data_IF_558993839384
#
_entry.id   IF_558993839384
#
_cell.length_a   1.000
_cell.length_b   1.000
_cell.length_c   1.000
_cell.angle_alpha   90.00
_cell.angle_beta   90.00
_cell.angle_gamma   90.00
#
_symmetry.space_group_name_H-M   'P 1'
#
loop_
_entity.id
_entity.type
_entity.pdbx_description
1 polymer ?
#
# COMPACT_ATOMS: atom_id res chain seq x y z
N UNK A 1 -13.46 -12.89 3.82
CA UNK A 1 -11.74 -12.67 4.61
C UNK A 1 -10.91 -13.02 3.70
N UNK A 2 -10.93 -14.13 2.76
CA UNK A 2 -9.89 -14.26 2.00
C UNK A 2 -9.58 -13.58 0.59
N UNK A 3 -10.52 -12.93 0.40
CA UNK A 3 -10.78 -11.96 -1.10
C UNK A 3 -9.79 -10.98 -0.78
N UNK A 4 -10.16 -10.45 0.28
CA UNK A 4 -9.85 -9.10 0.69
C UNK A 4 -8.17 -9.12 0.61
N UNK A 5 -7.89 -9.65 1.13
CA UNK A 5 -6.23 -10.43 1.23
C UNK A 5 -5.79 -10.60 0.00
N UNK A 6 -6.16 -10.89 -0.91
CA UNK A 6 -6.09 -11.03 -2.38
C UNK A 6 -5.90 -9.87 -2.97
N UNK A 7 -6.83 -9.03 -2.90
CA UNK A 7 -6.73 -7.82 -3.55
C UNK A 7 -5.78 -6.64 -3.22
N UNK A 8 -5.44 -6.90 -2.09
CA UNK A 8 -4.55 -5.93 -1.03
C UNK A 8 -3.23 -6.69 -1.81
N UNK A 9 -3.06 -7.72 -1.53
CA UNK A 9 -1.95 -8.14 -2.50
C UNK A 9 -1.57 -7.38 -3.78
N UNK A 10 -2.50 -7.89 -4.29
CA UNK A 10 -2.42 -7.76 -5.94
C UNK A 10 -2.32 -6.18 -5.80
N UNK A 11 -3.14 -5.13 -5.45
CA UNK A 11 -2.52 -4.13 -5.26
C UNK A 11 -1.38 -3.74 -4.91
N UNK A 12 -0.97 -3.72 -3.84
CA UNK A 12 0.52 -3.49 -3.41
C UNK A 12 1.49 -4.65 -4.27
N UNK A 13 1.14 -5.53 -5.05
CA UNK A 13 2.30 -6.25 -5.84
C UNK A 13 2.05 -5.34 -6.98
N UNK A 14 0.93 -4.66 -7.53
CA UNK A 14 0.84 -3.80 -8.89
C UNK A 14 1.71 -2.34 -8.56
N UNK A 15 1.54 -1.62 -7.50
CA UNK A 15 2.49 -0.62 -6.93
C UNK A 15 3.96 -0.75 -6.98
N UNK A 16 4.39 -2.08 -6.09
CA UNK A 16 5.91 -2.54 -6.35
C UNK A 16 5.96 -2.47 -7.58
N UNK A 17 5.90 -3.41 -8.65
CA UNK A 17 6.40 -3.62 -10.23
C UNK A 17 6.28 -2.19 -10.64
N UNK A 18 5.47 -1.18 -10.58
CA UNK A 18 5.39 0.30 -10.83
C UNK A 18 6.74 0.63 -10.53
N UNK A 19 7.09 1.00 -9.27
CA UNK A 19 8.32 1.75 -8.39
C UNK A 19 9.13 0.96 -8.96
N UNK A 20 9.26 -0.73 -9.17
CA UNK A 20 10.87 -1.20 -9.61
C UNK A 20 11.18 -0.68 -10.84
N UNK A 21 10.19 -0.44 -11.88
CA UNK A 21 10.11 -0.30 -13.57
C UNK A 21 11.10 0.99 -13.49
N UNK A 22 10.05 1.99 -12.42
CA UNK A 22 10.35 3.24 -12.56
C UNK A 22 11.93 3.44 -12.38
N UNK A 23 12.10 3.28 -10.85
CA UNK A 23 13.52 3.13 -10.55
C UNK A 23 14.49 2.17 -11.56
N UNK A 24 14.19 1.35 -12.14
CA UNK A 24 15.55 0.37 -13.27
C UNK A 24 15.17 1.14 -14.58
N UNK A 25 14.28 2.19 -15.13
CA UNK A 25 14.78 3.08 -16.38
C UNK A 25 14.62 4.29 -16.07
N UNK A 26 14.12 4.97 -15.05
CA UNK A 26 14.31 6.46 -14.90
C UNK A 26 15.42 6.74 -13.84
N UNK A 27 15.73 5.92 -12.91
CA UNK A 27 16.34 6.08 -11.83
C UNK A 27 18.00 5.49 -12.04
N UNK A 28 17.68 4.62 -13.07
CA UNK A 28 18.92 3.84 -13.32
C UNK A 28 19.52 2.55 -12.67
N UNK A 29 18.62 2.26 -11.61
CA UNK A 29 19.22 1.56 -10.30
C UNK A 29 19.15 0.18 -10.89
N UNK A 30 20.24 -0.76 -10.33
CA UNK A 30 20.16 -2.20 -10.08
C UNK A 30 18.61 -3.06 -10.02
N UNK A 31 18.38 -3.88 -10.23
CA UNK A 31 17.26 -4.75 -9.48
C UNK A 31 16.84 -4.59 -8.61
N UNK A 32 18.19 -4.77 -7.57
CA UNK A 32 17.79 -5.00 -6.28
C UNK A 32 17.73 -3.60 -5.51
N UNK A 33 18.66 -2.90 -6.29
CA UNK A 33 18.26 -1.60 -5.71
C UNK A 33 17.07 -0.90 -6.44
N UNK A 34 16.46 -1.63 -7.01
CA UNK A 34 15.23 -1.06 -7.31
C UNK A 34 14.19 -1.57 -6.59
N UNK A 35 14.43 -2.71 -6.35
CA UNK A 35 12.81 -3.55 -5.88
C UNK A 35 13.37 -2.77 -3.86
N UNK A 36 14.70 -2.28 -3.39
CA UNK A 36 14.90 -1.80 -2.60
C UNK A 36 13.79 -0.40 -1.85
N UNK A 37 14.13 0.30 -3.14
CA UNK A 37 13.62 1.55 -3.24
C UNK A 37 12.49 1.73 -3.65
N UNK A 38 11.97 1.05 -3.84
CA UNK A 38 10.36 0.64 -4.65
C UNK A 38 9.88 0.22 -3.27
N UNK A 39 9.86 -1.32 -2.26
CA UNK A 39 9.63 -1.92 -1.45
C UNK A 39 9.71 -0.41 -0.04
N UNK A 40 10.72 0.38 0.08
CA UNK A 40 10.83 1.26 1.05
C UNK A 40 9.92 1.98 1.07
N UNK A 41 9.61 3.09 -0.04
CA UNK A 41 8.69 4.04 -0.27
C UNK A 41 7.58 3.19 -0.40
N UNK A 42 7.21 2.39 -0.47
CA UNK A 42 5.77 1.14 -0.39
C UNK A 42 5.25 1.41 0.81
N UNK A 43 6.39 1.00 1.53
CA UNK A 43 6.14 0.75 3.42
C UNK A 43 6.24 2.38 4.14
N UNK A 44 6.27 3.39 3.01
CA UNK A 44 5.99 4.45 3.79
C UNK A 44 7.43 5.22 4.54
N UNK A 45 8.58 4.37 4.32
CA UNK A 45 10.05 4.95 3.92
C UNK A 45 10.24 6.00 2.92
N UNK A 46 11.82 7.03 2.97
CA UNK A 46 12.24 7.37 2.29
C UNK A 46 12.63 6.68 1.00
N UNK A 47 13.55 7.12 0.20
CA UNK A 47 14.45 6.07 -0.87
C UNK A 47 15.63 6.47 -0.35
N UNK A 48 16.45 4.53 -0.33
CA UNK A 48 17.73 4.67 0.14
C UNK A 48 18.88 4.81 -0.99
N UNK A 49 20.01 5.37 -0.31
CA UNK A 49 20.61 5.83 -1.38
C UNK A 49 20.97 6.96 -1.96
N UNK A 50 21.80 7.62 -3.51
CA UNK A 50 21.69 8.68 -3.90
C UNK A 50 20.73 8.80 -5.05
N UNK A 51 19.73 9.48 -5.58
CA UNK A 51 19.18 9.84 -6.75
C UNK A 51 19.84 11.12 -7.37
N UNK A 52 20.89 10.40 -8.49
CA UNK A 52 21.40 10.65 -9.02
C UNK A 52 21.04 11.63 -10.41
N UNK A 53 19.95 11.96 -10.82
CA UNK A 53 19.41 12.56 -12.05
C UNK A 53 17.98 13.40 -11.18
N UNK A 54 17.59 14.50 -11.53
CA UNK A 54 16.58 15.49 -11.41
C UNK A 54 15.42 14.68 -12.00
N UNK A 55 15.60 13.88 -12.73
CA UNK A 55 14.35 12.84 -13.36
C UNK A 55 14.08 11.58 -12.32
N UNK A 56 15.07 10.97 -11.81
CA UNK A 56 14.67 10.25 -10.45
C UNK A 56 14.04 10.55 -9.48
N UNK A 57 14.52 11.75 -8.84
CA UNK A 57 13.79 12.69 -7.69
C UNK A 57 12.20 12.92 -8.06
N UNK A 58 12.03 14.02 -9.37
CA UNK A 58 11.17 13.58 -9.85
C UNK A 58 9.80 12.60 -9.98
N UNK A 59 10.73 11.79 -10.36
CA UNK A 59 9.14 10.19 -10.19
C UNK A 59 9.67 9.72 -9.04
N UNK A 60 10.65 9.71 -7.64
CA UNK A 60 10.51 9.49 -6.61
C UNK A 60 9.37 10.07 -5.56
N UNK A 61 9.50 11.62 -5.38
CA UNK A 61 8.96 12.36 -5.44
C UNK A 61 6.89 12.11 -5.98
N UNK A 62 6.86 11.58 -7.15
CA UNK A 62 5.30 11.06 -7.85
C UNK A 62 4.84 10.10 -6.89
N UNK A 63 6.06 8.92 -6.95
CA UNK A 63 5.45 7.85 -6.65
C UNK A 63 5.02 7.20 -5.01
N UNK A 64 6.31 8.39 -4.21
CA UNK A 64 5.58 8.22 -2.70
C UNK A 64 4.62 9.07 -2.60
N UNK A 65 3.40 9.76 -3.51
CA UNK A 65 2.73 10.12 -3.14
C UNK A 65 1.68 9.39 -3.85
N UNK A 66 1.80 8.60 -4.92
CA UNK A 66 1.18 7.24 -5.00
C UNK A 66 1.76 6.50 -4.20
N UNK A 67 2.35 6.27 -3.21
CA UNK A 67 2.21 4.98 -2.36
C UNK A 67 1.94 4.95 -1.38
N UNK A 68 1.79 6.21 -0.50
CA UNK A 68 1.22 6.35 0.69
C UNK A 68 -0.35 6.89 0.18
N UNK A 69 -0.74 6.53 -0.91
CA UNK A 69 -2.07 6.44 -0.92
C UNK A 69 -3.09 4.65 -1.15
N UNK A 70 -1.29 4.34 -1.92
CA UNK A 70 -1.82 2.61 -2.21
C UNK A 70 -1.33 2.08 -0.80
N UNK A 71 -0.47 2.44 0.31
CA UNK A 71 -0.73 2.19 1.83
C UNK A 71 -1.63 2.32 2.65
N UNK A 72 -2.51 3.31 2.40
CA UNK A 72 -3.65 3.45 3.07
C UNK A 72 -4.68 3.04 2.60
N UNK A 73 -4.36 2.71 1.44
CA UNK A 73 -5.82 1.73 0.90
C UNK A 73 -5.66 0.64 0.81
N UNK A 74 -4.30 -0.20 1.08
CA UNK A 74 -3.89 -1.87 1.37
C UNK A 74 -4.51 -1.97 2.48
N UNK A 75 -4.18 -0.94 3.49
CA UNK A 75 -4.35 -1.19 5.13
C UNK A 75 -5.88 -0.82 5.81
N UNK A 76 -6.49 -0.32 4.60
CA UNK A 76 -8.00 0.11 4.68
C UNK A 76 -8.87 -1.51 4.34
N UNK A 77 -8.56 -2.24 3.56
CA UNK A 77 -8.98 -3.05 2.48
C UNK A 77 -8.51 -4.52 3.97
N UNK A 78 -7.10 -4.21 4.06
CA UNK A 78 -6.81 -5.86 5.20
C UNK A 78 -8.01 -5.62 6.75
N UNK A 79 -8.19 -3.84 7.04
CA UNK A 79 -8.94 -4.04 8.12
C UNK A 79 -10.36 -3.61 7.87
N UNK A 80 -10.93 -3.56 7.05
CA UNK A 80 -11.91 -3.76 6.22
C UNK A 80 -13.11 -4.76 7.29
N UNK A 81 -13.10 -6.20 6.95
CA UNK A 81 -13.36 -7.27 7.34
C UNK A 81 -13.71 -7.25 9.05
N UNK A 82 -12.29 -7.01 9.63
CA UNK A 82 -12.32 -7.00 11.15
C UNK A 82 -13.15 -5.54 11.68
N UNK A 83 -13.32 -4.59 10.95
CA UNK A 83 -13.94 -3.16 11.53
C UNK A 83 -15.82 -3.42 11.21
N UNK A 84 -15.75 -4.21 10.34
CA UNK A 84 -17.24 -4.82 9.79
C UNK A 84 -17.66 -6.00 10.91
N UNK A 85 -16.72 -6.93 11.67
CA UNK A 85 -17.11 -7.62 12.67
C UNK A 85 -17.41 -6.94 14.02
N UNK A 86 -16.41 -5.91 14.26
CA UNK A 86 -16.62 -5.27 15.56
C UNK A 86 -18.17 -4.37 15.30
N UNK A 87 -17.95 -3.69 14.15
CA UNK A 87 -19.46 -2.69 14.26
C UNK A 87 -20.49 -4.16 14.50
N UNK A 88 -20.32 -5.18 14.27
CA UNK A 88 -21.66 -6.37 14.41
C UNK A 88 -22.04 -6.69 15.69
N UNK A 89 -20.55 -7.04 16.36
CA UNK A 89 -20.14 -7.31 17.65
C UNK A 89 -21.04 -6.19 18.78
N UNK A 90 -20.90 -4.93 18.20
CA UNK A 90 -21.40 -3.67 19.01
C UNK A 90 -22.59 -3.16 18.91
N UNK A 91 -23.47 -3.38 17.97
CA UNK A 91 -24.88 -3.78 17.87
C UNK A 91 -25.67 -4.40 17.86
N UNK A 92 -25.00 -5.85 18.50
CA UNK A 92 -25.60 -6.77 18.98
C UNK A 92 -26.56 -6.62 20.73
N UNK A 93 -26.46 -5.94 21.06
CA UNK A 93 -26.94 -5.06 22.12
C UNK A 93 -28.18 -4.17 22.22
N UNK A 94 -28.34 -4.03 21.08
CA UNK A 94 -30.03 -2.87 20.49
C UNK A 94 -31.30 -4.20 20.35
N UNK A 95 -30.58 -4.97 19.64
CA UNK A 95 -32.03 -5.74 19.15
C UNK A 95 -32.85 -6.61 19.51
N UNK A 96 -32.25 -7.31 20.94
CA UNK A 96 -33.01 -7.82 22.22
C UNK A 96 -34.30 -7.36 22.77
N UNK A 97 -34.61 -6.13 22.70
CA UNK A 97 -35.47 -5.42 23.22
C UNK A 97 -36.94 -5.56 22.44
N UNK A 98 -36.95 -5.97 21.73
CA UNK A 98 -38.75 -6.10 21.06
C UNK A 98 -39.25 -7.70 20.55
N UNK A 99 -39.60 -8.62 21.72
CA UNK A 99 -41.04 -8.72 21.43
C UNK A 99 -41.11 -9.98 22.58
N UNK A 100 -42.96 -10.16 23.10
CA UNK A 100 -43.67 -9.41 22.19
C UNK A 100 -44.69 -8.65 22.99
#
# INVERSE_FOLDING_TARGET
MFWFFLMAQMLAGTALAIGILGYRYIAEMSWVDSLLNASMILGGMGPMGELKSDAAKIFASAYALFSGLVFISVMGIVLAPAAHRALHLFHLDEDDTKKP
#
